data_IF_730534908047
#
_entry.id   IF_730534908047
#
_cell.length_a   1.000
_cell.length_b   1.000
_cell.length_c   1.000
_cell.angle_alpha   90.00
_cell.angle_beta   90.00
_cell.angle_gamma   90.00
#
_symmetry.space_group_name_H-M   'P 1'
#
loop_
_entity.id
_entity.type
_entity.pdbx_description
1 polymer ?
#
# COMPACT_ATOMS: atom_id res chain seq x y z
N UNK A 1 28.85 -16.39 37.89
CA UNK A 1 27.45 -16.82 37.16
C UNK A 1 27.46 -15.76 36.23
N UNK A 2 28.10 -16.23 34.79
CA UNK A 2 27.65 -15.05 33.81
C UNK A 2 26.22 -15.45 32.94
N UNK A 3 25.21 -14.47 33.20
CA UNK A 3 23.94 -14.39 31.98
C UNK A 3 24.50 -13.97 31.06
N UNK A 4 24.86 -15.06 30.31
CA UNK A 4 24.71 -14.86 28.89
C UNK A 4 23.12 -14.29 28.02
N UNK A 5 23.25 -12.65 27.91
CA UNK A 5 22.56 -11.95 27.33
C UNK A 5 22.69 -12.53 25.68
N UNK A 6 21.49 -13.65 25.13
CA UNK A 6 21.27 -13.13 24.00
C UNK A 6 20.71 -12.44 23.21
N UNK A 7 21.49 -11.93 22.66
CA UNK A 7 21.41 -10.42 21.67
C UNK A 7 20.69 -10.44 20.88
N UNK A 8 19.51 -11.21 20.13
CA UNK A 8 18.90 -11.28 18.79
C UNK A 8 19.01 -10.64 18.33
N UNK A 9 19.80 -10.17 17.13
CA UNK A 9 20.06 -9.46 15.85
C UNK A 9 18.79 -8.81 15.23
N UNK A 10 18.62 -7.95 15.00
CA UNK A 10 16.97 -7.43 14.05
C UNK A 10 17.52 -8.33 12.71
N UNK A 11 16.27 -8.96 12.76
CA UNK A 11 15.85 -9.96 11.39
C UNK A 11 15.52 -8.50 9.76
N UNK A 12 16.56 -8.63 9.25
CA UNK A 12 16.78 -7.88 8.07
C UNK A 12 15.87 -7.80 6.95
N UNK A 13 14.83 -6.60 7.18
CA UNK A 13 13.72 -6.85 6.01
C UNK A 13 14.35 -6.87 4.65
N UNK A 14 13.99 -7.96 4.43
CA UNK A 14 13.40 -8.23 2.62
C UNK A 14 12.47 -7.63 1.50
N UNK A 15 13.66 -7.26 0.53
CA UNK A 15 12.45 -6.40 -0.83
C UNK A 15 12.84 -6.61 -1.74
N UNK A 16 11.82 -6.52 -2.39
CA UNK A 16 11.34 -7.11 -4.48
C UNK A 16 11.09 -5.90 -4.63
N UNK A 17 11.42 -5.02 -5.87
CA UNK A 17 10.78 -4.60 -6.19
C UNK A 17 10.73 -4.57 -7.91
N UNK A 18 9.10 -4.07 -8.58
CA UNK A 18 9.09 -4.16 -9.86
C UNK A 18 8.47 -3.11 -10.04
N UNK A 19 8.73 -2.65 -11.48
CA UNK A 19 7.65 -1.57 -12.31
C UNK A 19 6.95 -2.64 -13.30
N UNK A 20 5.95 -1.79 -13.49
CA UNK A 20 4.62 -1.97 -13.84
C UNK A 20 3.71 -1.21 -14.18
N UNK A 21 2.75 -1.03 -15.41
CA UNK A 21 2.31 -0.04 -16.06
C UNK A 21 0.42 -0.64 -15.71
N UNK A 22 -0.23 0.15 -15.79
CA UNK A 22 -1.93 -0.31 -16.37
C UNK A 22 -2.43 -1.63 -17.49
N UNK A 23 -1.28 -1.80 -18.13
CA UNK A 23 -1.57 -3.10 -19.42
C UNK A 23 -0.70 -4.09 -18.65
N UNK A 24 -0.38 -4.29 -17.69
CA UNK A 24 0.80 -5.29 -17.10
C UNK A 24 0.35 -5.67 -15.42
N UNK A 25 -0.76 -5.63 -15.14
CA UNK A 25 -1.13 -5.81 -13.50
C UNK A 25 -1.12 -7.18 -13.46
N UNK A 26 -1.62 -8.21 -14.31
CA UNK A 26 -1.70 -9.49 -13.97
C UNK A 26 0.01 -9.82 -13.03
N UNK A 27 0.64 -9.72 -13.76
CA UNK A 27 2.06 -10.06 -12.73
C UNK A 27 1.71 -9.70 -11.87
N UNK A 28 1.52 -8.76 -11.37
CA UNK A 28 1.74 -8.13 -9.87
C UNK A 28 0.83 -8.78 -9.25
N UNK A 29 -0.86 -8.93 -9.97
CA UNK A 29 -1.17 -10.01 -9.38
C UNK A 29 -1.16 -11.55 -8.67
N UNK A 30 -0.38 -12.05 -9.29
CA UNK A 30 0.22 -13.26 -9.54
C UNK A 30 1.22 -12.89 -8.18
N UNK A 31 2.14 -12.37 -8.46
CA UNK A 31 3.13 -12.41 -7.44
C UNK A 31 2.49 -11.98 -5.87
N UNK A 32 1.35 -11.18 -5.79
CA UNK A 32 0.61 -10.82 -4.69
C UNK A 32 -0.33 -12.30 -4.15
N UNK A 33 -0.49 -13.13 -4.95
CA UNK A 33 -1.11 -14.38 -4.84
C UNK A 33 -0.11 -15.23 -3.79
N UNK A 34 0.94 -15.44 -4.44
CA UNK A 34 2.56 -15.98 -4.13
C UNK A 34 3.29 -15.71 -2.79
N UNK A 35 2.59 -14.41 -2.66
CA UNK A 35 3.12 -13.77 -1.33
C UNK A 35 2.22 -14.02 -0.51
N UNK A 36 1.15 -14.22 -0.29
CA UNK A 36 -0.11 -14.34 0.05
C UNK A 36 0.23 -15.63 1.11
N UNK A 37 0.71 -16.74 0.24
CA UNK A 37 0.45 -18.25 0.37
C UNK A 37 1.86 -18.17 1.91
N UNK A 38 1.53 -18.81 2.79
CA UNK A 38 2.31 -18.38 4.38
C UNK A 38 2.32 -17.43 4.84
N UNK A 39 1.61 -16.33 4.18
CA UNK A 39 1.72 -14.77 4.92
C UNK A 39 1.81 -15.02 6.77
N UNK A 40 2.68 -14.56 7.57
CA UNK A 40 2.84 -14.50 8.99
C UNK A 40 2.28 -13.27 9.41
N UNK A 41 2.19 -12.48 9.24
CA UNK A 41 1.94 -11.04 10.08
C UNK A 41 2.97 -10.40 9.63
N UNK A 42 4.03 -10.75 9.09
CA UNK A 42 5.34 -9.65 8.67
C UNK A 42 5.65 -9.24 7.35
N UNK A 43 4.94 -9.51 6.39
CA UNK A 43 4.70 -9.66 4.78
C UNK A 43 3.46 -8.22 4.25
N UNK A 44 4.26 -7.17 3.93
CA UNK A 44 3.44 -6.07 2.80
C UNK A 44 3.50 -5.81 1.30
N UNK A 45 3.19 -4.94 1.00
CA UNK A 45 3.16 -4.73 -0.56
C UNK A 45 3.20 -3.44 -0.40
N UNK A 46 3.52 -2.74 -1.06
CA UNK A 46 3.47 -0.98 -1.13
C UNK A 46 3.29 -0.87 -2.71
N UNK A 47 2.30 -0.36 -3.03
CA UNK A 47 2.75 0.42 -4.43
C UNK A 47 2.77 2.13 -4.53
N UNK A 48 3.51 2.94 -5.28
CA UNK A 48 3.72 3.70 -5.47
C UNK A 48 3.28 4.41 -6.90
N UNK A 49 3.04 5.32 -7.23
CA UNK A 49 3.45 5.87 -8.68
C UNK A 49 4.57 6.03 -9.30
N UNK A 50 5.48 6.00 -10.22
CA UNK A 50 7.09 5.76 -10.34
C UNK A 50 7.04 7.13 -11.03
N UNK A 51 7.77 8.30 -10.27
CA UNK A 51 7.43 9.83 -10.70
C UNK A 51 9.24 9.85 -10.72
N UNK A 52 9.96 10.33 -11.77
CA UNK A 52 10.92 11.15 -11.49
C UNK A 52 10.93 12.25 -10.40
N UNK A 53 12.62 12.09 -10.17
CA UNK A 53 12.70 13.29 -8.89
C UNK A 53 11.98 14.56 -9.60
N UNK A 54 12.54 14.84 -10.56
CA UNK A 54 12.14 16.08 -11.02
C UNK A 54 10.60 16.58 -11.32
N UNK A 55 9.76 15.69 -11.46
CA UNK A 55 8.43 15.79 -11.38
C UNK A 55 8.24 16.12 -9.94
N UNK A 56 8.94 16.33 -9.25
CA UNK A 56 8.09 15.90 -7.24
C UNK A 56 9.53 17.68 -7.38
N UNK A 57 8.70 18.91 -7.20
CA UNK A 57 9.70 19.95 -6.97
C UNK A 57 10.00 20.06 -5.48
N UNK A 58 10.07 19.30 -4.89
CA UNK A 58 10.25 19.78 -3.25
C UNK A 58 10.76 18.76 -2.40
N UNK A 59 11.93 18.42 -1.68
CA UNK A 59 12.33 18.23 -1.14
C UNK A 59 12.72 17.25 -0.66
N UNK A 60 13.74 16.42 -0.23
CA UNK A 60 14.17 15.52 0.64
C UNK A 60 12.89 13.97 0.46
N UNK A 61 12.89 13.16 -0.09
CA UNK A 61 12.33 11.83 0.29
C UNK A 61 12.02 11.79 2.00
N UNK A 62 12.31 12.05 2.44
CA UNK A 62 12.80 11.39 4.06
C UNK A 62 11.40 12.57 4.70
N UNK A 63 11.61 14.02 4.42
CA UNK A 63 10.96 15.30 4.42
C UNK A 63 9.41 14.79 4.13
N UNK A 64 9.51 14.62 3.01
CA UNK A 64 7.99 14.01 2.68
C UNK A 64 7.13 13.20 3.62
N UNK A 65 7.41 12.18 3.94
CA UNK A 65 7.17 10.99 4.83
C UNK A 65 6.64 11.54 5.92
N UNK A 66 7.08 12.25 6.83
CA UNK A 66 7.13 13.07 7.66
C UNK A 66 6.62 14.38 7.89
N UNK A 67 5.48 15.11 6.99
CA UNK A 67 5.35 15.76 6.89
C UNK A 67 4.14 16.09 7.74
N UNK A 68 3.71 17.35 8.26
CA UNK A 68 2.95 17.21 9.16
C UNK A 68 1.43 17.20 8.48
N UNK A 69 1.26 17.42 7.18
CA UNK A 69 0.47 17.34 5.98
C UNK A 69 0.07 15.81 5.67
N UNK A 70 0.85 14.66 5.73
CA UNK A 70 0.78 13.63 5.46
C UNK A 70 1.37 13.38 4.38
N UNK A 71 1.66 11.95 4.00
CA UNK A 71 2.91 11.96 2.37
C UNK A 71 2.36 12.93 1.19
N UNK A 72 3.39 13.11 0.59
CA UNK A 72 2.89 14.09 -0.49
C UNK A 72 2.38 13.51 -1.40
N UNK A 73 3.06 11.61 -2.04
CA UNK A 73 3.06 10.54 -2.61
C UNK A 73 2.12 9.92 -2.21
N UNK A 74 0.63 9.60 -2.77
CA UNK A 74 -0.01 8.84 -2.37
C UNK A 74 0.89 7.40 -2.43
N UNK A 75 0.35 6.53 -1.24
CA UNK A 75 0.95 4.99 -1.52
C UNK A 75 -0.23 4.23 -1.32
N UNK A 76 -0.53 3.03 -1.98
CA UNK A 76 -0.89 1.80 -1.46
C UNK A 76 -0.10 0.96 -0.88
N UNK A 77 -0.68 0.20 0.39
CA UNK A 77 0.04 -0.79 1.18
C UNK A 77 -0.96 -1.82 1.34
N UNK A 78 -1.19 -2.83 0.93
CA UNK A 78 -1.42 -3.96 0.86
C UNK A 78 -1.12 -4.70 2.22
N UNK A 79 -1.90 -5.74 3.00
CA UNK A 79 -1.15 -6.57 4.02
C UNK A 79 -2.35 -7.98 3.80
N UNK A 80 -1.86 -9.54 4.21
CA UNK A 80 -1.97 -10.17 3.23
C UNK A 80 -2.74 -10.69 4.30
N UNK A 81 -3.73 -11.07 4.74
CA UNK A 81 -4.40 -12.68 5.70
C UNK A 81 -3.64 -13.20 5.90
N UNK A 82 -3.31 -12.96 7.81
CA UNK A 82 -2.34 -13.77 8.26
C UNK A 82 -2.88 -14.41 9.73
N UNK A 83 -2.84 -15.88 10.31
CA UNK A 83 -2.90 -16.51 11.58
C UNK A 83 -2.99 -15.38 12.43
N UNK A 84 -3.19 -15.00 13.66
CA UNK A 84 -2.90 -14.52 14.90
C UNK A 84 -3.10 -15.62 15.90
N UNK A 85 -2.88 -15.06 17.15
CA UNK A 85 -2.96 -15.80 18.44
C UNK A 85 -4.64 -15.75 17.95
N UNK A 86 -5.41 -14.46 17.74
CA UNK A 86 -7.12 -14.58 18.33
C UNK A 86 -7.79 -15.48 16.86
N UNK A 87 -7.12 -15.79 16.01
CA UNK A 87 -7.95 -16.59 14.64
C UNK A 87 -7.15 -16.00 13.73
N UNK A 88 -7.86 -15.89 12.77
CA UNK A 88 -7.28 -15.36 11.36
C UNK A 88 -7.26 -13.47 10.85
N UNK A 89 -6.06 -12.91 11.17
CA UNK A 89 -6.36 -11.78 10.71
C UNK A 89 -7.01 -11.59 9.10
N UNK A 90 -8.03 -10.58 8.67
CA UNK A 90 -8.26 -10.39 7.32
C UNK A 90 -7.09 -9.34 6.82
N UNK A 91 -7.08 -9.80 5.35
CA UNK A 91 -6.59 -8.60 4.57
C UNK A 91 -7.07 -7.30 4.78
N UNK A 92 -5.82 -6.46 4.48
CA UNK A 92 -6.01 -5.20 4.39
C UNK A 92 -5.61 -4.40 3.57
N UNK A 93 -5.86 -3.30 3.09
CA UNK A 93 -5.60 -2.57 2.01
C UNK A 93 -5.69 -1.19 2.33
N UNK A 94 -5.03 -0.16 2.22
CA UNK A 94 -5.03 1.41 3.03
C UNK A 94 -4.02 2.04 1.22
N UNK A 95 -4.75 3.11 1.36
CA UNK A 95 -3.93 4.68 0.53
C UNK A 95 -4.27 5.47 1.67
N UNK A 96 -2.65 6.02 1.87
CA UNK A 96 -2.09 6.66 2.24
C UNK A 96 -2.03 8.18 1.30
N UNK A 97 -2.76 9.75 1.42
CA UNK A 97 -2.61 10.55 1.06
C UNK A 97 -2.37 12.10 1.57
N UNK A 98 -2.32 13.15 0.95
CA UNK A 98 -1.75 14.52 1.52
C UNK A 98 -3.10 15.15 1.43
N UNK A 99 -4.12 14.70 0.73
CA UNK A 99 -4.96 16.15 -0.04
C UNK A 99 -5.95 16.99 1.24
N UNK A 100 -5.98 16.59 2.28
CA UNK A 100 -6.30 17.26 2.94
C UNK A 100 -8.07 17.15 3.50
N UNK A 101 -8.74 16.31 2.87
CA UNK A 101 -10.37 15.86 2.12
C UNK A 101 -10.27 14.47 2.45
N UNK A 102 -11.28 13.94 2.88
CA UNK A 102 -11.42 12.14 2.85
C UNK A 102 -11.14 11.99 1.92
N UNK A 103 -10.44 10.53 1.68
CA UNK A 103 -10.06 9.88 0.15
C UNK A 103 -11.36 9.27 -0.26
N UNK A 104 -11.92 8.86 0.08
CA UNK A 104 -13.52 8.12 -0.31
C UNK A 104 -14.32 9.02 -0.82
N UNK A 105 -14.73 10.38 -0.31
CA UNK A 105 -15.41 11.54 -1.09
C UNK A 105 -14.43 12.03 -2.17
N UNK A 106 -13.13 11.48 -2.52
CA UNK A 106 -12.08 12.42 -3.79
C UNK A 106 -12.51 11.63 -4.77
N UNK A 107 -12.46 10.28 -4.33
CA UNK A 107 -12.02 9.18 -5.23
C UNK A 107 -14.15 8.80 -6.24
N UNK A 108 -14.57 9.27 -4.58
CA UNK A 108 -16.14 9.30 -5.59
C UNK A 108 -16.65 10.39 -6.64
N UNK A 109 -16.16 11.57 -5.99
CA UNK A 109 -16.24 12.76 -6.69
C UNK A 109 -15.50 12.65 -8.77
N UNK A 110 -14.32 11.93 -8.24
CA UNK A 110 -13.52 11.32 -9.52
C UNK A 110 -13.76 10.38 -10.30
N UNK A 111 -14.91 9.92 -9.65
CA UNK A 111 -15.20 8.21 -10.44
C UNK A 111 -14.58 6.96 -9.74
N UNK A 112 -14.00 7.17 -9.10
CA UNK A 112 -13.25 5.62 -8.52
C UNK A 112 -14.23 5.01 -7.72
N UNK A 113 -14.23 3.84 -8.17
CA UNK A 113 -15.85 3.28 -7.51
C UNK A 113 -14.70 2.17 -6.50
N UNK A 114 -15.40 2.32 -5.15
CA UNK A 114 -14.08 1.01 -4.43
C UNK A 114 -15.42 0.09 -4.79
N UNK A 115 -14.06 -1.04 -4.81
CA UNK A 115 -14.86 -2.50 -5.41
C UNK A 115 -15.43 -3.30 -4.18
N UNK A 116 -16.31 -3.90 -4.23
CA UNK A 116 -17.35 -5.05 -3.71
C UNK A 116 -16.38 -5.87 -2.74
N UNK A 117 -16.38 -5.79 -1.38
CA UNK A 117 -15.77 -6.71 -0.69
C UNK A 117 -14.92 -5.96 -0.05
N UNK A 118 -14.66 -4.73 -0.23
CA UNK A 118 -13.76 -3.64 0.32
C UNK A 118 -14.80 -2.89 1.64
N UNK A 119 -14.19 -3.28 2.99
CA UNK A 119 -14.93 -2.84 3.90
C UNK A 119 -14.35 -1.53 4.51
N UNK A 120 -14.71 -0.52 4.64
CA UNK A 120 -14.01 0.91 5.11
C UNK A 120 -13.85 0.79 6.32
N UNK A 121 -12.58 1.05 7.13
CA UNK A 121 -12.32 0.93 8.81
C UNK A 121 -12.19 2.57 9.30
N UNK A 122 -10.91 2.93 8.37
CA UNK A 122 -10.84 4.11 8.27
C UNK A 122 -10.92 5.11 7.56
N UNK A 123 -11.46 6.79 7.17
CA UNK A 123 -11.19 6.97 6.12
C UNK A 123 -10.99 8.59 6.82
N UNK A 124 -9.47 8.85 6.92
CA UNK A 124 -9.44 10.09 7.67
C UNK A 124 -8.32 10.81 6.83
N UNK A 125 -8.52 12.37 6.77
CA UNK A 125 -7.79 13.43 5.74
C UNK A 125 -6.37 13.41 5.28
N UNK A 126 -5.69 12.98 6.92
CA UNK A 126 -4.47 13.06 7.02
C UNK A 126 -3.92 11.80 6.79
N UNK A 127 -4.13 10.78 6.97
CA UNK A 127 -3.88 9.78 7.29
C UNK A 127 -4.12 8.54 6.11
N UNK A 128 -5.42 8.98 5.28
CA UNK A 128 -5.77 8.06 4.17
C UNK A 128 -6.77 6.93 4.49
N UNK A 129 -7.30 6.50 3.93
CA UNK A 129 -8.42 5.32 3.93
C UNK A 129 -7.60 3.89 4.05
N UNK A 130 -8.34 3.17 4.99
CA UNK A 130 -8.25 1.59 5.02
C UNK A 130 -9.25 0.77 5.02
N UNK A 131 -9.30 -0.25 4.64
CA UNK A 131 -10.11 -1.48 4.14
C UNK A 131 -9.91 -2.13 4.53
N UNK A 132 -10.68 -3.13 5.43
CA UNK A 132 -10.49 -4.75 5.54
C UNK A 132 -11.39 -5.57 4.26
N UNK A 133 -10.38 -6.33 3.83
CA UNK A 133 -11.08 -7.39 2.40
C UNK A 133 -11.83 -8.67 2.87
N UNK A 134 -12.82 -8.67 2.14
CA UNK A 134 -13.16 -10.00 2.13
C UNK A 134 -12.63 -10.99 1.80
N UNK A 135 -12.42 -12.42 2.02
CA UNK A 135 -11.65 -13.30 1.40
C UNK A 135 -11.55 -13.43 0.35
N UNK A 136 -12.90 -13.34 -0.47
CA UNK A 136 -12.92 -13.69 -1.93
C UNK A 136 -12.18 -12.52 -2.58
N UNK A 137 -11.99 -11.32 -2.37
CA UNK A 137 -11.02 -10.46 -2.81
C UNK A 137 -10.38 -10.71 -3.74
N UNK A 138 -10.25 -10.47 -5.11
CA UNK A 138 -9.09 -10.73 -6.11
C UNK A 138 -7.78 -10.04 -6.02
N UNK A 139 -6.73 -10.41 -5.75
CA UNK A 139 -5.25 -9.81 -6.11
C UNK A 139 -5.70 -8.60 -7.06
N UNK A 140 -6.31 -8.51 -8.79
CA UNK A 140 -6.43 -8.15 -9.42
C UNK A 140 -6.91 -6.54 -9.20
N UNK A 141 -8.32 -6.91 -8.70
CA UNK A 141 -9.27 -6.31 -7.82
C UNK A 141 -8.63 -5.25 -6.88
N UNK A 142 -7.56 -5.46 -6.04
CA UNK A 142 -6.89 -4.63 -5.13
C UNK A 142 -5.79 -3.96 -5.93
N UNK A 143 -5.25 -4.31 -6.81
CA UNK A 143 -3.95 -3.93 -8.09
C UNK A 143 -4.92 -2.52 -8.75
N UNK A 144 -6.16 -2.43 -9.66
CA UNK A 144 -7.00 -1.79 -10.23
C UNK A 144 -6.99 -0.89 -9.19
N UNK A 145 -8.17 -0.81 -8.21
CA UNK A 145 -8.05 -0.07 -7.00
C UNK A 145 -7.45 1.16 -6.71
N UNK A 146 -6.19 0.31 -6.75
CA UNK A 146 -4.90 1.03 -5.86
C UNK A 146 -4.27 1.89 -7.13
N UNK A 147 -4.39 1.45 -8.38
CA UNK A 147 -3.83 2.37 -9.37
C UNK A 147 -4.64 3.42 -10.00
N UNK A 148 -6.14 3.36 -9.71
CA UNK A 148 -7.00 4.34 -9.54
C UNK A 148 -7.32 5.13 -8.67
N UNK A 149 -7.01 4.97 -7.36
CA UNK A 149 -6.93 5.93 -6.08
C UNK A 149 -5.33 6.33 -6.38
N UNK A 150 -4.44 6.05 -6.62
CA UNK A 150 -3.12 6.59 -6.77
C UNK A 150 -2.94 7.61 -7.53
N UNK A 151 -3.69 7.85 -9.00
CA UNK A 151 -3.81 8.50 -10.11
C UNK A 151 -4.78 9.76 -9.25
N UNK A 152 -5.93 9.73 -9.07
CA UNK A 152 -6.88 10.10 -8.24
C UNK A 152 -6.11 10.94 -7.11
N UNK A 153 -5.94 10.16 -6.23
CA UNK A 153 -4.91 11.17 -5.55
C UNK A 153 -3.78 12.08 -5.15
N UNK A 154 -3.26 11.53 -6.37
CA UNK A 154 -1.56 12.35 -6.48
C UNK A 154 -2.03 13.77 -6.86
N UNK A 155 -1.15 14.62 -6.07
CA UNK A 155 -0.62 16.02 -6.22
C UNK A 155 -0.12 16.47 -7.69
N UNK A 156 0.19 15.67 -8.48
CA UNK A 156 0.93 15.76 -9.66
C UNK A 156 0.19 14.92 -10.90
N UNK A 157 0.44 15.26 -11.97
CA UNK A 157 0.47 14.33 -13.31
C UNK A 157 1.92 13.22 -13.29
N UNK A 158 1.48 11.99 -13.63
CA UNK A 158 2.77 10.91 -13.51
C UNK A 158 2.59 10.07 -15.22
N UNK A 159 3.07 9.60 -15.74
CA UNK A 159 2.73 8.50 -16.37
C UNK A 159 2.66 7.46 -16.43
N UNK A 160 2.14 6.63 -16.84
CA UNK A 160 1.25 5.11 -16.43
C UNK A 160 2.05 4.46 -15.57
N UNK A 161 2.95 4.69 -15.02
CA UNK A 161 4.17 4.06 -14.49
C UNK A 161 3.78 3.82 -12.85
N UNK A 162 4.25 2.82 -12.40
CA UNK A 162 3.81 2.45 -10.73
C UNK A 162 5.59 1.32 -10.04
N UNK A 163 5.49 1.25 -9.27
CA UNK A 163 6.82 0.71 -8.42
C UNK A 163 6.01 0.09 -7.44
N UNK A 164 6.26 -1.83 -7.75
CA UNK A 164 5.31 -2.60 -6.45
C UNK A 164 6.72 -3.34 -5.71
N UNK A 165 6.53 -2.52 -4.12
CA UNK A 165 7.75 -2.57 -3.52
C UNK A 165 6.95 -4.41 -2.57
N UNK A 166 7.57 -5.63 -2.71
CA UNK A 166 7.02 -6.54 -1.69
C UNK A 166 8.09 -6.90 -0.75
N UNK A 167 7.68 -6.41 -0.27
CA UNK A 167 8.61 -6.45 1.71
C UNK A 167 8.22 -7.50 3.06
N UNK A 168 9.44 -8.32 3.17
CA UNK A 168 9.14 -9.06 4.50
C UNK A 168 10.47 -9.20 5.57
N UNK A 169 9.99 -9.15 7.07
CA UNK A 169 10.75 -8.60 7.90
C UNK A 169 10.67 -10.48 8.55
#
# INVERSE_FOLDING_TARGET
MEQGGDTVAPMATRHRTFSFTSLDTDGIADEMRSFADGADGKRWLNIVPDADDNEIHTGSIFWRMFSSRGPVIPQLTWLPAHPSKNGVEPAQVGVAHATGRSALERLSDRGVSVPSGFQPIQDHQKRGVIFVLDPNVPASSIVHFGMGALRELSPFEFEDAYLATFSQQ
#
